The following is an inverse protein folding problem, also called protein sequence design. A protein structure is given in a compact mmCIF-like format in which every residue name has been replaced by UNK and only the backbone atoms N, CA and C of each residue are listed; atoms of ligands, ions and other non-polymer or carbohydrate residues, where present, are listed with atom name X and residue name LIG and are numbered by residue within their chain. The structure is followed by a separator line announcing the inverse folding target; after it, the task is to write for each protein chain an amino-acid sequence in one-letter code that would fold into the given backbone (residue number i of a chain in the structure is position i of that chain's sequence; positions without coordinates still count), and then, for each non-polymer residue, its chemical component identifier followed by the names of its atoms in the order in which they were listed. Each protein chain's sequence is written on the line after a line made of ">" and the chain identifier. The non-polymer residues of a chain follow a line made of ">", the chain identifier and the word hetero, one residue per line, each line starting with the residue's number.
data_IF_024711182112
#
_entry.id   IF_024711182112
#
_cell.length_a   1.000
_cell.length_b   1.000
_cell.length_c   1.000
_cell.angle_alpha   90.00
_cell.angle_beta   90.00
_cell.angle_gamma   90.00
#
_symmetry.space_group_name_H-M   'P 1'
#
loop_
_entity.id
_entity.type
_entity.pdbx_description
1 polymer ?
#
# COMPACT_ATOMS: atom_id res chain seq x y z
N UNK A 1 1.11 19.43 -1.58
CA UNK A 1 -0.35 19.35 -1.09
C UNK A 1 -0.65 19.79 0.36
N UNK A 2 -1.76 20.92 0.64
CA UNK A 2 -2.08 21.79 1.47
C UNK A 2 -1.66 21.08 2.80
N UNK A 3 -1.69 19.24 3.11
CA UNK A 3 -2.01 18.74 3.72
C UNK A 3 -0.28 18.73 4.78
N UNK A 4 0.50 18.69 3.81
CA UNK A 4 1.98 18.97 4.18
C UNK A 4 2.25 20.35 4.64
N UNK A 5 1.80 21.20 4.39
CA UNK A 5 1.76 22.30 4.73
C UNK A 5 1.13 22.54 6.49
N UNK A 6 0.27 21.75 6.67
CA UNK A 6 -0.41 21.68 8.25
C UNK A 6 1.27 21.51 9.14
N UNK A 7 0.74 22.11 10.19
CA UNK A 7 1.24 21.79 11.36
C UNK A 7 0.85 20.70 12.38
N UNK A 8 0.53 19.51 11.25
CA UNK A 8 0.01 17.73 12.21
C UNK A 8 1.37 17.09 12.16
N UNK A 9 0.96 16.66 13.57
CA UNK A 9 1.83 15.37 13.47
C UNK A 9 2.61 14.65 12.59
N UNK A 10 3.55 13.90 12.49
CA UNK A 10 3.80 12.86 11.03
C UNK A 10 2.85 11.82 11.29
N UNK A 11 2.40 11.35 12.69
CA UNK A 11 1.30 10.39 12.43
C UNK A 11 -0.20 11.10 11.70
N UNK A 12 -0.48 12.11 11.89
CA UNK A 12 -1.69 12.60 11.78
C UNK A 12 -1.67 12.79 10.39
N UNK A 13 -0.50 13.75 9.37
CA UNK A 13 -0.09 13.86 8.64
C UNK A 13 -0.37 12.84 7.55
N UNK A 14 0.36 11.45 8.03
CA UNK A 14 -0.12 9.83 7.34
C UNK A 14 -1.35 9.92 7.24
N UNK A 15 -2.16 10.11 8.30
CA UNK A 15 -3.29 9.50 8.33
C UNK A 15 -4.65 10.56 7.81
N UNK A 16 -4.16 11.75 7.57
CA UNK A 16 -4.90 12.45 6.83
C UNK A 16 -4.28 11.79 5.07
N UNK A 17 -3.45 11.64 4.87
CA UNK A 17 -3.10 11.06 3.17
C UNK A 17 -4.01 10.03 3.20
N UNK A 18 -3.73 9.27 4.19
CA UNK A 18 -4.73 7.83 4.02
C UNK A 18 -5.85 8.42 3.96
N UNK A 19 -6.85 9.20 4.53
CA UNK A 19 -8.19 9.13 4.63
C UNK A 19 -8.54 10.05 3.31
N UNK A 20 -7.72 11.15 2.83
CA UNK A 20 -7.91 12.05 1.51
C UNK A 20 -7.21 11.61 0.23
N UNK A 21 -6.44 11.05 0.02
CA UNK A 21 -5.97 10.64 -1.12
C UNK A 21 -6.04 8.75 -2.14
N UNK A 22 -6.30 7.98 -0.51
CA UNK A 22 -6.31 6.75 -0.68
C UNK A 22 -7.96 6.50 -1.43
N UNK A 23 -9.22 7.04 -0.90
CA UNK A 23 -10.26 6.51 -1.61
C UNK A 23 -10.28 7.03 -3.36
N UNK A 24 -9.57 8.12 -3.57
CA UNK A 24 -9.76 8.23 -5.06
C UNK A 24 -9.01 7.45 -6.00
N UNK A 25 -7.59 6.68 -5.34
CA UNK A 25 -6.89 5.94 -5.85
C UNK A 25 -8.06 4.47 -5.93
N UNK A 26 -8.12 4.17 -4.58
CA UNK A 26 -9.43 2.86 -4.80
C UNK A 26 -10.64 2.81 -5.67
N UNK A 27 -10.93 4.22 -5.70
CA UNK A 27 -12.48 4.58 -6.89
C UNK A 27 -11.77 4.03 -8.18
N UNK A 28 -10.49 5.17 -8.63
CA UNK A 28 -10.13 4.65 -10.23
C UNK A 28 -9.47 3.66 -10.32
N UNK A 29 -9.19 2.61 -9.32
CA UNK A 29 -8.45 1.44 -9.36
C UNK A 29 -9.05 0.55 -10.62
N UNK A 30 -10.76 0.24 -10.52
CA UNK A 30 -11.65 -0.38 -10.88
C UNK A 30 -12.03 -0.13 -12.61
N UNK A 31 -11.29 1.70 -12.66
CA UNK A 31 -12.07 2.08 -14.05
C UNK A 31 -10.72 3.03 -15.23
N UNK A 32 -9.71 2.83 -14.60
CA UNK A 32 -8.34 3.40 -15.16
C UNK A 32 -7.24 2.11 -15.18
N UNK A 33 -7.07 1.87 -16.25
CA UNK A 33 -5.75 0.82 -16.62
C UNK A 33 -4.55 1.17 -15.97
N UNK A 34 -4.36 1.35 -14.72
CA UNK A 34 -2.83 1.51 -14.21
C UNK A 34 -1.86 0.57 -14.22
N UNK A 35 -0.92 1.80 -14.64
CA UNK A 35 0.10 0.87 -15.12
C UNK A 35 0.97 0.74 -13.43
N UNK A 36 2.12 -0.31 -14.09
CA UNK A 36 2.79 -0.37 -12.54
C UNK A 36 3.67 0.74 -12.99
N UNK A 37 4.25 1.23 -13.87
CA UNK A 37 4.91 2.05 -14.00
C UNK A 37 4.25 3.40 -13.25
N UNK A 38 3.26 3.97 -13.87
CA UNK A 38 2.48 4.95 -13.31
C UNK A 38 2.39 4.97 -11.47
N UNK A 39 2.14 4.01 -11.21
CA UNK A 39 1.67 3.79 -9.75
C UNK A 39 3.05 3.91 -9.05
N UNK A 40 4.35 3.06 -9.32
CA UNK A 40 5.68 3.63 -8.71
C UNK A 40 6.27 4.68 -9.01
N UNK A 41 5.91 5.56 -10.05
CA UNK A 41 6.55 7.09 -10.17
C UNK A 41 5.02 7.50 -9.24
N UNK A 42 3.97 8.00 -9.42
CA UNK A 42 3.19 8.09 -8.07
C UNK A 42 3.91 8.04 -6.42
N UNK A 43 3.85 7.11 -6.26
CA UNK A 43 4.32 6.70 -4.93
C UNK A 43 5.85 7.18 -4.92
N UNK A 44 6.66 7.26 -5.59
CA UNK A 44 7.93 8.54 -5.75
C UNK A 44 8.00 9.62 -5.21
N UNK A 45 7.05 10.13 -6.41
CA UNK A 45 6.51 11.91 -6.18
C UNK A 45 6.07 11.47 -5.03
N UNK A 46 5.34 11.15 -4.64
CA UNK A 46 4.18 11.51 -3.21
C UNK A 46 6.00 11.18 -1.79
N UNK A 47 6.70 10.31 -1.93
CA UNK A 47 7.40 10.63 -1.14
C UNK A 47 9.11 11.71 -1.50
N UNK A 48 9.25 11.70 -2.65
CA UNK A 48 9.61 13.23 -2.39
C UNK A 48 9.39 14.68 -1.66
N UNK A 49 7.91 14.42 -1.81
CA UNK A 49 6.85 15.89 -1.02
C UNK A 49 7.14 15.33 0.24
N UNK A 50 6.58 14.24 0.60
CA UNK A 50 6.85 13.83 1.98
C UNK A 50 8.36 14.59 2.37
N UNK A 51 9.62 13.85 1.73
CA UNK A 51 10.79 14.15 2.25
C UNK A 51 11.81 15.90 2.36
N UNK A 52 10.19 16.52 1.46
CA UNK A 52 10.73 17.74 1.27
C UNK A 52 10.13 18.92 2.82
N UNK A 53 9.32 17.90 3.49
CA UNK A 53 8.35 18.60 4.28
C UNK A 53 8.41 18.20 5.84
N UNK A 54 8.08 16.69 5.57
CA UNK A 54 7.23 16.22 6.40
C UNK A 54 8.13 14.78 7.06
N UNK A 55 8.93 14.36 6.30
CA UNK A 55 9.83 13.05 6.08
C UNK A 55 11.23 12.95 6.17
N UNK A 56 12.20 12.48 6.88
CA UNK A 56 13.61 12.57 6.74
C UNK A 56 14.22 11.94 5.65
N UNK A 57 15.06 12.47 5.20
CA UNK A 57 15.56 12.25 3.56
C UNK A 57 16.09 10.62 3.82
N UNK A 58 16.48 10.30 5.18
CA UNK A 58 17.37 9.15 5.13
C UNK A 58 16.27 8.14 6.51
N UNK A 59 15.00 8.27 5.80
CA UNK A 59 13.53 7.54 6.18
C UNK A 59 13.30 6.31 5.63
N UNK A 60 13.65 5.13 6.54
CA UNK A 60 13.69 4.06 5.64
C UNK A 60 12.12 3.72 5.02
N UNK A 61 11.90 2.88 4.07
CA UNK A 61 11.03 3.11 3.04
C UNK A 61 9.99 2.01 3.50
N UNK A 62 10.43 0.76 3.32
CA UNK A 62 9.70 -0.44 3.86
C UNK A 62 8.66 -0.12 5.52
N UNK A 63 9.60 0.78 6.11
CA UNK A 63 9.01 0.82 7.60
C UNK A 63 7.78 2.21 7.59
N UNK A 64 8.04 2.95 6.19
CA UNK A 64 7.15 4.04 5.88
C UNK A 64 5.57 3.19 5.51
N UNK A 65 5.57 2.21 4.88
CA UNK A 65 4.53 1.35 4.80
C UNK A 65 4.12 0.12 5.79
N UNK A 66 4.97 -0.21 6.51
CA UNK A 66 4.92 -0.85 7.62
C UNK A 66 3.44 -0.50 8.79
N UNK A 67 2.64 -1.11 8.95
CA UNK A 67 2.02 -1.01 10.10
C UNK A 67 2.42 -0.31 11.44
N UNK A 68 2.09 0.68 12.10
CA UNK A 68 2.34 1.44 13.50
C UNK A 68 2.35 0.60 14.18
N UNK A 69 0.94 -0.29 14.43
CA UNK A 69 1.36 -1.70 15.74
C UNK A 69 2.22 -2.35 15.62
N UNK A 70 3.28 -2.29 14.17
CA UNK A 70 4.44 -3.16 14.72
C UNK A 70 5.87 -2.16 14.53
N UNK A 71 5.86 -0.78 14.90
CA UNK A 71 6.79 -0.01 14.90
C UNK A 71 6.97 0.95 13.52
N UNK A 72 6.13 0.67 12.23
CA UNK A 72 6.14 1.81 11.55
C UNK A 72 5.13 2.35 11.32
N UNK A 73 5.39 3.07 9.96
CA UNK A 73 4.69 4.28 10.03
C UNK A 73 3.49 4.55 9.69
N UNK A 74 2.31 2.99 8.79
CA UNK A 74 1.60 3.27 9.06
C UNK A 74 0.68 4.08 7.48
N UNK A 75 1.41 4.12 6.15
CA UNK A 75 1.42 4.41 5.23
C UNK A 75 0.82 3.50 4.29
N UNK A 76 -0.49 4.12 3.40
CA UNK A 76 -0.76 2.97 2.34
C UNK A 76 0.16 2.93 0.83
N UNK A 77 0.77 2.33 0.55
CA UNK A 77 1.18 1.77 -0.54
C UNK A 77 -0.17 2.20 -2.01
N UNK A 78 0.39 3.23 -2.60
CA UNK A 78 -0.72 3.22 -3.89
C UNK A 78 -1.11 1.76 -4.94
N UNK A 79 0.45 1.31 -5.19
CA UNK A 79 0.54 -0.29 -5.80
C UNK A 79 -0.10 -1.33 -5.30
N UNK A 80 -0.08 -1.23 -3.77
CA UNK A 80 -0.58 -2.36 -3.20
C UNK A 80 -2.02 -2.14 -2.69
N UNK A 81 -2.23 -1.14 -2.77
CA UNK A 81 -4.25 -0.68 -2.77
C UNK A 81 -4.71 -1.21 -4.03
N UNK A 82 -4.18 -1.02 -5.44
CA UNK A 82 -4.41 -1.61 -6.60
C UNK A 82 -4.87 -2.49 -6.61
N UNK A 83 -3.65 -3.24 -6.47
CA UNK A 83 -3.47 -4.84 -6.61
C UNK A 83 -4.79 -5.79 -5.29
N UNK A 84 -4.95 -4.64 -4.27
CA UNK A 84 -5.88 -5.33 -3.28
C UNK A 84 -7.10 -5.58 -3.78
N UNK A 85 -7.63 -4.24 -4.11
CA UNK A 85 -8.94 -3.93 -4.82
C UNK A 85 -9.59 -4.75 -6.25
N UNK A 86 -8.13 -5.08 -6.77
CA UNK A 86 -8.38 -6.01 -8.16
C UNK A 86 -8.88 -7.36 -7.20
N UNK A 87 -7.58 -8.46 -6.43
CA UNK A 87 -7.80 -9.20 -5.12
C UNK A 87 -9.43 -9.17 -4.96
N UNK A 88 -9.99 -8.31 -4.44
CA UNK A 88 -11.59 -8.23 -3.60
C UNK A 88 -12.23 -8.13 -4.45
N UNK A 89 -12.30 -7.64 -6.27
CA UNK A 89 -13.22 -8.06 -6.97
C UNK A 89 -13.26 -8.86 -7.38
N UNK A 90 -12.02 -10.01 -7.72
CA UNK A 90 -12.41 -11.09 -8.41
C UNK A 90 -12.35 -11.89 -6.91
N UNK A 91 -12.01 -12.24 -5.78
CA UNK A 91 -12.71 -12.72 -4.46
C UNK A 91 -13.90 -12.73 -4.40
N UNK A 92 -14.90 -11.22 -4.89
CA UNK A 92 -16.24 -11.08 -4.64
C UNK A 92 -16.96 -12.02 -6.03
N UNK A 93 -16.24 -11.89 -7.02
CA UNK A 93 -16.95 -12.33 -8.15
C UNK A 93 -17.09 -13.52 -7.89
N UNK A 94 -16.02 -14.53 -7.81
CA UNK A 94 -16.05 -16.18 -7.23
C UNK A 94 -16.89 -16.59 -6.12
N UNK A 95 -17.19 -15.50 -4.99
CA UNK A 95 -18.18 -15.93 -4.20
C UNK A 95 -19.30 -15.89 -4.43
N UNK A 96 -20.10 -14.82 -5.22
CA UNK A 96 -21.34 -14.44 -5.84
C UNK A 96 -22.06 -16.07 -6.13
N UNK A 97 -23.00 -16.28 -6.05
CA UNK A 97 -24.04 -17.28 -6.44
C UNK A 97 -24.73 -16.70 -8.27
N UNK A 98 -24.99 -15.22 -7.98
CA UNK A 98 -25.50 -14.84 -9.17
C UNK A 98 -24.67 -15.26 -10.79
N UNK A 99 -25.70 -15.73 -11.63
CA UNK A 99 -25.42 -16.25 -12.92
C UNK A 99 -24.74 -15.44 -13.71
N UNK A 100 -25.00 -14.11 -14.04
CA UNK A 100 -24.05 -13.34 -14.66
C UNK A 100 -22.91 -13.01 -14.05
N UNK A 101 -22.69 -12.89 -12.79
CA UNK A 101 -21.27 -12.78 -12.31
C UNK A 101 -20.46 -13.42 -12.43
N UNK A 102 -20.74 -14.98 -12.25
CA UNK A 102 -20.14 -16.38 -12.49
C UNK A 102 -19.66 -16.42 -14.33
N UNK A 103 -20.66 -15.84 -14.82
CA UNK A 103 -19.67 -15.71 -16.62
C UNK A 103 -18.79 -14.71 -16.58
N UNK A 104 -19.06 -13.34 -15.55
CA UNK A 104 -17.67 -12.45 -15.78
C UNK A 104 -16.28 -12.87 -15.13
N UNK A 105 -16.32 -14.20 -14.33
CA UNK A 105 -15.71 -14.73 -13.63
C UNK A 105 -14.86 -15.75 -14.77
N UNK A 106 -15.64 -16.23 -15.16
CA UNK A 106 -15.08 -17.54 -16.73
C UNK A 106 -14.45 -16.59 -17.41
N UNK A 107 -14.46 -15.21 -17.97
CA UNK A 107 -13.43 -14.14 -18.98
C UNK A 107 -12.53 -14.22 -18.32
N UNK A 108 -11.76 -14.24 -17.10
CA UNK A 108 -10.56 -14.49 -16.54
C UNK A 108 -9.86 -13.52 -16.67
N UNK A 109 -10.47 -12.32 -17.07
CA UNK A 109 -9.99 -10.50 -16.96
C UNK A 109 -9.06 -10.62 -15.46
N UNK A 110 -9.79 -10.86 -14.38
CA UNK A 110 -8.99 -11.39 -13.13
C UNK A 110 -7.93 -12.10 -12.95
N UNK A 111 -6.85 -12.57 -12.87
CA UNK A 111 -6.17 -13.91 -12.51
C UNK A 111 -5.32 -12.87 -11.67
N UNK A 112 -5.34 -13.65 -9.98
CA UNK A 112 -4.67 -13.27 -9.15
C UNK A 112 -4.77 -14.56 -8.53
N UNK A 113 -3.09 -14.84 -8.25
CA UNK A 113 -3.22 -16.28 -8.05
C UNK A 113 -3.05 -16.37 -6.42
N UNK A 114 -3.15 -15.07 -5.64
CA UNK A 114 -3.72 -15.68 -3.90
C UNK A 114 -4.73 -15.03 -3.63
N UNK A 115 -5.15 -15.18 -2.07
CA UNK A 115 -6.00 -14.18 -1.83
C UNK A 115 -5.68 -13.02 -1.43
N UNK A 116 -6.90 -12.17 -1.09
CA UNK A 116 -5.97 -11.00 -1.14
C UNK A 116 -5.72 -10.95 0.82
N UNK A 117 -6.34 -12.00 1.87
CA UNK A 117 -5.89 -11.82 3.16
C UNK A 117 -4.10 -11.94 2.93
N UNK A 118 -3.71 -13.47 2.32
CA UNK A 118 -2.84 -13.76 2.20
C UNK A 118 -2.05 -13.25 1.67
N UNK A 119 -2.27 -12.66 0.60
CA UNK A 119 -0.98 -11.18 0.07
C UNK A 119 -0.53 -10.32 1.22
N UNK A 120 -1.87 -9.78 2.00
CA UNK A 120 -1.11 -8.75 2.61
C UNK A 120 -0.16 -9.32 3.82
N UNK A 121 -0.97 -10.35 4.15
CA UNK A 121 0.47 -10.76 5.38
C UNK A 121 1.48 -11.33 4.98
N UNK A 122 1.83 -11.69 4.02
CA UNK A 122 3.35 -11.74 2.94
C UNK A 122 3.93 -10.89 2.90
N UNK A 123 3.32 -9.48 2.67
CA UNK A 123 3.60 -8.43 2.07
C UNK A 123 3.95 -7.75 3.77
N UNK A 124 3.58 -7.66 4.47
CA UNK A 124 4.16 -7.33 6.13
C UNK A 124 5.23 -8.24 6.28
N UNK A 125 5.02 -9.31 6.29
CA UNK A 125 5.67 -10.47 6.48
C UNK A 125 7.63 -9.90 6.08
N UNK A 126 7.62 -10.04 4.20
CA UNK A 126 8.29 -9.84 3.61
C UNK A 126 9.33 -8.30 3.90
N UNK A 127 8.34 -6.76 3.65
CA UNK A 127 8.86 -5.63 4.19
C UNK A 127 9.37 -5.65 5.69
N UNK A 128 8.95 -6.67 6.70
CA UNK A 128 9.62 -6.77 7.83
C UNK A 128 10.70 -7.16 8.07
N UNK A 129 11.19 -8.48 7.41
CA UNK A 129 12.31 -8.91 7.21
C UNK A 129 13.38 -8.40 6.54
N UNK A 130 13.16 -7.32 5.20
CA UNK A 130 13.89 -6.43 4.40
C UNK A 130 14.26 -5.28 5.66
N UNK A 131 13.54 -4.91 6.49
CA UNK A 131 13.76 -4.43 7.74
C UNK A 131 14.75 -4.34 8.90
N UNK A 132 14.37 -5.87 8.98
CA UNK A 132 15.41 -6.07 10.09
C UNK A 132 16.43 -6.68 9.55
N UNK A 133 16.87 -6.95 8.32
CA UNK A 133 17.96 -7.58 8.06
C UNK A 133 18.61 -6.41 7.54
N UNK A 134 18.24 -4.81 7.69
CA UNK A 134 19.29 -3.71 7.42
C UNK A 134 20.00 -3.52 8.49
N UNK A 135 21.36 -3.61 8.53
CA UNK A 135 22.01 -3.08 9.47
C UNK A 135 22.14 -1.39 10.09
N UNK A 136 21.33 -1.30 10.84
CA UNK A 136 21.31 0.00 11.97
C UNK A 136 23.00 0.19 12.13
N UNK A 137 23.84 0.91 11.75
CA UNK A 137 25.02 1.46 12.15
C UNK A 137 25.79 0.13 12.53
N UNK A 138 26.12 -1.24 11.71
CA UNK A 138 26.26 -2.42 12.37
C UNK A 138 25.93 -3.22 13.24
N UNK A 139 24.66 -2.64 13.81
CA UNK A 139 24.34 -3.24 14.33
C UNK A 139 23.01 -3.99 14.27
N UNK A 140 22.59 -5.27 14.31
CA UNK A 140 21.19 -6.30 13.85
C UNK A 140 20.30 -5.61 15.14
N UNK A 141 19.29 -5.43 14.84
CA UNK A 141 18.12 -5.49 15.84
C UNK A 141 18.08 -6.89 16.30
N UNK A 142 18.24 -6.72 17.81
CA UNK A 142 18.40 -8.30 18.38
C UNK A 142 16.87 -8.51 18.42
N UNK A 143 16.28 -9.74 17.64
CA UNK A 143 14.86 -10.72 18.33
C UNK A 143 14.80 -10.84 19.63
N UNK A 144 14.03 -10.55 19.92
CA UNK A 144 13.05 -10.92 21.55
C UNK A 144 12.36 -12.26 21.43
#
# INVERSE_FOLDING_TARGET
>A
MKILKSKLSGGNTIKAINIWAIPVIRYTSGIVDWTQAELQAMDKKTRKIMTMNALHPHSEIDRLYLPRQIGGHGMLQVHQIVEEEKRALEEYLKDNEEDALKLVYQEGLLTTGETNLANKKDQIKNRMETWEDKALHGQYITKK
#
